data_IF_231632691308
#
_entry.id   IF_231632691308
#
_cell.length_a   1.000
_cell.length_b   1.000
_cell.length_c   1.000
_cell.angle_alpha   90.00
_cell.angle_beta   90.00
_cell.angle_gamma   90.00
#
_symmetry.space_group_name_H-M   'P 1'
#
loop_
_entity.id
_entity.type
_entity.pdbx_description
1 polymer ?
#
# COMPACT_ATOMS: atom_id res chain seq x y z
N UNK A 1 -7.61 41.52 40.70
CA UNK A 1 -7.07 40.19 41.16
C UNK A 1 -8.08 39.23 40.29
N UNK A 2 -9.18 38.58 41.06
CA UNK A 2 -10.20 37.43 40.54
C UNK A 2 -10.57 37.64 38.75
N UNK A 3 -10.38 38.41 37.85
CA UNK A 3 -10.36 38.28 36.95
C UNK A 3 -8.87 37.81 36.20
N UNK A 4 -8.21 38.44 36.78
CA UNK A 4 -6.50 37.86 36.51
C UNK A 4 -6.04 36.29 36.74
N UNK A 5 -7.16 36.12 37.68
CA UNK A 5 -6.93 34.75 38.31
C UNK A 5 -7.52 33.43 37.76
N UNK A 6 -9.15 34.22 37.08
CA UNK A 6 -9.94 33.65 35.57
C UNK A 6 -9.29 33.21 34.67
N UNK A 7 -8.31 34.44 34.10
CA UNK A 7 -7.66 34.16 32.70
C UNK A 7 -6.54 33.64 32.76
N UNK A 8 -5.86 33.13 33.87
CA UNK A 8 -4.74 32.39 33.75
C UNK A 8 -5.71 30.77 34.05
N UNK A 9 -6.40 30.70 34.99
CA UNK A 9 -7.41 29.04 34.98
C UNK A 9 -7.92 28.99 33.56
N UNK A 10 -8.32 29.90 33.04
CA UNK A 10 -8.93 29.53 31.98
C UNK A 10 -8.01 29.11 30.44
N UNK A 11 -6.91 29.91 30.89
CA UNK A 11 -5.39 29.56 29.58
C UNK A 11 -4.91 28.28 30.09
N UNK A 12 -4.88 27.70 31.75
CA UNK A 12 -4.35 26.70 31.77
C UNK A 12 -4.94 25.39 31.81
N UNK A 13 -6.55 25.42 31.45
CA UNK A 13 -7.22 24.45 30.87
C UNK A 13 -7.38 24.52 29.36
N UNK A 14 -7.19 25.72 29.05
CA UNK A 14 -6.85 25.19 26.93
C UNK A 14 -5.74 24.58 27.03
N UNK A 15 -4.52 24.98 27.24
CA UNK A 15 -3.23 24.51 27.35
C UNK A 15 -3.24 22.91 27.45
N UNK A 16 -4.22 22.77 28.75
CA UNK A 16 -4.42 21.26 29.01
C UNK A 16 -4.90 20.03 27.61
N UNK A 17 -6.41 21.07 27.67
CA UNK A 17 -7.37 20.44 26.69
C UNK A 17 -6.28 20.41 25.23
N UNK A 18 -5.47 21.49 24.89
CA UNK A 18 -4.75 21.11 23.88
C UNK A 18 -3.98 20.32 23.88
N UNK A 19 -3.38 19.97 24.79
CA UNK A 19 -1.87 18.90 24.86
C UNK A 19 -2.49 17.42 25.24
N UNK A 20 -3.62 17.17 25.37
CA UNK A 20 -4.08 16.05 25.41
C UNK A 20 -4.98 15.90 24.36
N UNK A 21 -5.36 16.39 23.07
CA UNK A 21 -5.48 16.23 21.62
C UNK A 21 -3.96 16.27 20.85
N UNK A 22 -2.62 16.73 21.75
CA UNK A 22 -2.10 15.97 20.47
C UNK A 22 -1.63 15.10 19.58
N UNK A 23 -2.28 13.88 20.13
CA UNK A 23 -2.05 12.87 19.75
C UNK A 23 -3.64 12.11 18.90
N UNK A 24 -4.62 13.29 19.39
CA UNK A 24 -6.04 13.31 18.33
C UNK A 24 -6.63 11.27 19.00
N UNK A 25 -6.57 11.61 20.75
CA UNK A 25 -7.05 10.49 21.05
C UNK A 25 -8.50 9.95 20.62
N UNK A 26 -8.81 8.90 20.46
CA UNK A 26 -10.59 8.82 21.06
C UNK A 26 -11.34 8.32 22.04
N UNK A 27 -11.99 8.37 22.46
CA UNK A 27 -12.62 8.16 23.98
C UNK A 27 -12.23 7.11 24.67
N UNK A 28 -11.69 5.92 23.89
CA UNK A 28 -11.12 4.67 24.57
C UNK A 28 -10.33 5.12 25.23
N UNK A 29 -9.24 5.92 24.94
CA UNK A 29 -8.04 6.50 25.87
C UNK A 29 -8.42 7.80 26.54
N UNK A 30 -9.13 8.43 25.76
CA UNK A 30 -9.68 9.92 26.54
C UNK A 30 -9.65 9.31 27.96
N UNK A 31 -10.84 8.46 27.98
CA UNK A 31 -11.80 8.23 29.44
C UNK A 31 -10.97 7.98 30.96
N UNK A 32 -9.52 7.63 30.50
CA UNK A 32 -8.30 7.45 31.33
C UNK A 32 -7.08 8.39 31.57
N UNK A 33 -7.26 9.60 30.64
CA UNK A 33 -6.31 10.84 30.89
C UNK A 33 -6.69 11.70 32.57
N UNK A 34 -6.02 11.52 33.12
CA UNK A 34 -6.02 12.59 34.31
C UNK A 34 -5.56 13.57 33.92
N UNK A 35 -6.27 14.79 34.58
CA UNK A 35 -5.94 16.34 34.11
C UNK A 35 -5.76 16.66 35.52
N UNK A 36 -4.51 17.76 35.72
CA UNK A 36 -4.40 18.87 36.75
C UNK A 36 -5.49 19.76 37.18
N UNK A 37 -6.32 19.83 36.36
CA UNK A 37 -7.42 20.87 36.33
C UNK A 37 -8.49 20.00 37.37
N UNK A 38 -8.64 18.90 36.77
CA UNK A 38 -9.59 17.65 37.68
C UNK A 38 -10.58 17.43 36.50
N UNK A 39 -10.77 17.52 35.61
CA UNK A 39 -11.50 17.01 34.35
C UNK A 39 -11.77 15.50 34.48
N UNK A 40 -13.12 15.47 34.71
CA UNK A 40 -13.71 14.17 34.26
C UNK A 40 -12.86 13.41 32.89
N UNK A 41 -12.78 12.53 32.42
CA UNK A 41 -12.90 12.06 31.18
C UNK A 41 -13.58 12.16 30.32
N UNK A 42 -15.58 12.59 30.76
CA UNK A 42 -16.14 12.79 29.82
C UNK A 42 -16.54 14.30 29.64
N UNK A 43 -15.80 15.22 30.74
CA UNK A 43 -15.68 16.89 30.56
C UNK A 43 -14.70 16.83 29.22
N UNK A 44 -13.33 16.23 29.41
CA UNK A 44 -12.02 16.17 28.96
C UNK A 44 -12.58 16.11 27.43
N UNK A 45 -13.37 15.21 27.02
CA UNK A 45 -13.98 14.51 25.96
C UNK A 45 -14.96 15.54 25.18
N UNK A 46 -15.85 16.07 25.74
CA UNK A 46 -16.79 17.80 25.78
C UNK A 46 -15.58 18.50 24.84
N UNK A 47 -15.13 18.94 25.91
CA UNK A 47 -13.89 19.80 25.03
C UNK A 47 -13.46 19.86 24.06
N UNK A 48 -12.81 18.52 23.96
CA UNK A 48 -11.83 17.92 22.87
C UNK A 48 -12.62 17.82 21.86
N UNK A 49 -13.97 17.46 22.01
CA UNK A 49 -15.10 17.86 20.76
C UNK A 49 -15.33 18.59 20.32
N UNK A 50 -15.15 19.98 21.36
CA UNK A 50 -15.70 21.90 20.59
C UNK A 50 -14.76 22.39 20.26
N UNK A 51 -13.20 21.94 20.69
CA UNK A 51 -11.86 21.99 20.07
C UNK A 51 -11.60 21.66 18.75
N UNK A 52 -12.13 20.22 18.68
CA UNK A 52 -11.99 19.92 17.27
C UNK A 52 -13.20 20.49 15.94
N UNK A 53 -14.44 20.69 16.84
CA UNK A 53 -15.64 21.10 15.85
C UNK A 53 -14.69 22.69 15.17
N UNK A 54 -14.58 23.52 15.74
CA UNK A 54 -13.78 24.90 15.41
C UNK A 54 -12.93 24.92 14.25
N UNK A 55 -12.50 23.64 14.11
CA UNK A 55 -10.89 23.58 13.21
C UNK A 55 -11.48 22.42 11.58
N UNK A 56 -12.73 22.09 12.17
CA UNK A 56 -12.91 20.60 10.99
C UNK A 56 -13.32 21.34 9.61
N UNK A 57 -12.37 21.16 8.27
CA UNK A 57 -13.26 20.78 7.35
C UNK A 57 -14.36 20.10 6.77
N UNK A 58 -14.90 20.53 6.61
CA UNK A 58 -16.60 19.20 5.98
C UNK A 58 -16.37 19.45 4.73
N UNK A 59 -16.90 17.61 4.89
CA UNK A 59 -16.92 17.44 3.07
C UNK A 59 -18.57 16.72 2.95
N UNK A 60 -18.87 16.52 2.12
CA UNK A 60 -20.27 16.15 1.56
C UNK A 60 -20.40 14.72 0.41
N UNK A 61 -20.70 13.59 0.63
CA UNK A 61 -21.05 12.92 -0.18
C UNK A 61 -22.93 12.37 -0.37
N UNK A 62 -23.13 12.62 -1.00
CA UNK A 62 -25.13 12.99 -0.98
C UNK A 62 -25.18 13.50 -0.24
N UNK A 63 -25.99 12.64 1.14
CA UNK A 63 -26.43 13.16 2.24
C UNK A 63 -25.35 13.00 3.50
N UNK A 64 -24.25 12.35 2.87
CA UNK A 64 -23.53 11.83 4.41
C UNK A 64 -22.72 13.25 4.74
N UNK A 65 -22.28 13.68 5.46
CA UNK A 65 -21.17 14.74 5.87
C UNK A 65 -20.00 13.96 6.62
N UNK A 66 -19.04 14.26 6.73
CA UNK A 66 -17.52 14.23 7.09
C UNK A 66 -17.36 15.38 7.22
N UNK A 67 -15.89 15.26 8.10
CA UNK A 67 -14.92 16.38 8.42
C UNK A 67 -13.84 15.48 8.62
N UNK A 68 -12.75 16.51 9.13
CA UNK A 68 -11.42 16.24 9.32
C UNK A 68 -11.02 17.78 10.18
N UNK A 69 -10.01 17.40 11.01
CA UNK A 69 -9.23 18.25 11.03
C UNK A 69 -7.50 18.08 11.10
N UNK A 70 -7.05 19.21 10.44
CA UNK A 70 -5.56 19.58 10.26
C UNK A 70 -4.85 19.88 11.58
N UNK A 71 -4.47 18.47 12.16
CA UNK A 71 -3.29 18.64 13.21
C UNK A 71 -1.68 18.88 12.97
N UNK A 72 -0.98 19.05 13.92
CA UNK A 72 0.43 19.74 13.85
C UNK A 72 1.26 18.56 13.25
N UNK A 73 0.65 17.28 13.85
CA UNK A 73 0.97 15.47 13.04
C UNK A 73 0.94 15.85 11.56
N UNK A 74 -0.53 16.08 11.72
CA UNK A 74 -0.50 16.00 10.26
C UNK A 74 0.05 16.65 9.15
N UNK A 75 0.47 17.76 9.75
CA UNK A 75 1.63 18.94 8.79
C UNK A 75 2.74 18.64 8.53
N UNK A 76 3.21 17.95 9.90
CA UNK A 76 4.86 17.37 9.46
C UNK A 76 4.74 15.97 8.79
N UNK A 77 4.02 15.48 9.05
CA UNK A 77 3.77 14.07 7.94
C UNK A 77 3.58 14.56 6.60
N UNK A 78 2.82 15.11 6.26
CA UNK A 78 2.71 15.63 4.95
C UNK A 78 3.89 16.74 4.18
N UNK A 79 4.88 17.21 4.90
CA UNK A 79 5.73 18.40 5.01
C UNK A 79 7.04 17.16 4.65
N UNK A 80 6.96 16.06 5.50
CA UNK A 80 8.11 14.80 5.79
C UNK A 80 7.64 13.94 4.33
N UNK A 81 6.52 13.64 3.57
CA UNK A 81 5.85 13.08 2.44
C UNK A 81 6.52 14.30 1.31
N UNK A 82 5.96 14.98 0.94
CA UNK A 82 6.34 16.11 0.07
C UNK A 82 8.09 16.42 -0.11
N UNK A 83 8.49 16.26 1.10
CA UNK A 83 9.89 16.23 1.00
C UNK A 83 11.28 15.22 0.41
N UNK A 84 10.28 13.68 0.48
CA UNK A 84 11.10 12.66 0.26
C UNK A 84 10.27 11.42 -0.60
N UNK A 85 8.54 12.15 -0.98
CA UNK A 85 8.31 10.98 -1.89
C UNK A 85 7.49 11.56 -3.17
N UNK A 86 7.48 12.78 -2.31
CA UNK A 86 7.31 13.90 -3.89
C UNK A 86 8.23 14.18 -4.63
N UNK A 87 7.78 14.87 -5.82
CA UNK A 87 8.74 15.51 -6.67
C UNK A 87 9.29 14.44 -7.63
N UNK A 88 10.12 15.06 -8.43
CA UNK A 88 10.87 14.39 -9.09
C UNK A 88 12.33 14.76 -9.04
N UNK A 89 12.78 15.42 -8.47
CA UNK A 89 14.72 15.84 -8.25
C UNK A 89 15.02 15.32 -6.78
N UNK A 90 14.42 14.95 -5.87
CA UNK A 90 15.21 14.27 -5.12
C UNK A 90 15.16 12.90 -4.70
N UNK A 91 14.10 12.14 -5.50
CA UNK A 91 13.41 10.51 -5.64
C UNK A 91 14.58 9.73 -6.06
N UNK A 92 15.21 10.45 -7.46
CA UNK A 92 15.78 9.67 -8.40
C UNK A 92 17.10 9.27 -7.90
N UNK A 93 17.87 9.52 -6.62
CA UNK A 93 19.02 9.05 -6.13
C UNK A 93 18.68 8.09 -5.08
N UNK A 94 17.50 7.71 -4.80
CA UNK A 94 17.05 6.98 -3.30
C UNK A 94 17.37 5.68 -4.21
N UNK A 95 16.97 5.39 -5.53
CA UNK A 95 16.74 4.12 -6.20
C UNK A 95 18.09 4.47 -7.27
N UNK A 96 18.60 3.25 -6.98
CA UNK A 96 19.70 3.06 -8.38
C UNK A 96 19.41 2.57 -10.00
N UNK A 97 19.05 3.80 -10.50
CA UNK A 97 18.92 3.19 -11.61
C UNK A 97 19.00 1.70 -12.41
N UNK A 98 20.52 1.18 -12.00
CA UNK A 98 20.09 -0.28 -12.54
C UNK A 98 19.23 -1.49 -11.80
N UNK A 99 18.70 -1.49 -10.81
CA UNK A 99 17.73 -1.92 -9.79
C UNK A 99 16.33 -1.79 -9.70
N UNK A 100 15.95 -0.61 -10.36
CA UNK A 100 14.29 0.69 -10.47
C UNK A 100 13.68 -0.75 -10.81
N UNK A 101 13.32 -1.35 -12.04
CA UNK A 101 12.74 -2.22 -12.01
C UNK A 101 12.71 -3.70 -11.35
N UNK A 102 13.37 -3.42 -10.76
CA UNK A 102 13.53 -5.23 -10.07
C UNK A 102 12.92 -4.44 -8.79
N UNK A 103 13.38 -3.63 -7.77
CA UNK A 103 12.72 -2.93 -6.91
C UNK A 103 11.01 -2.61 -7.42
N UNK A 104 10.76 -2.29 -8.32
CA UNK A 104 9.49 -1.79 -8.33
C UNK A 104 8.35 -3.28 -8.51
N UNK A 105 9.25 -4.43 -9.14
CA UNK A 105 8.18 -5.03 -9.55
C UNK A 105 8.32 -6.09 -8.24
N UNK A 106 9.54 -5.88 -7.56
CA UNK A 106 9.08 -6.71 -6.22
C UNK A 106 7.99 -6.09 -4.79
N UNK A 107 7.58 -4.42 -5.16
CA UNK A 107 7.17 -4.07 -4.61
C UNK A 107 5.72 -4.54 -4.63
N UNK A 108 5.58 -3.98 -5.88
CA UNK A 108 4.25 -4.26 -6.72
C UNK A 108 3.90 -6.14 -5.98
N UNK A 109 4.69 -6.78 -6.37
CA UNK A 109 4.28 -8.02 -5.72
C UNK A 109 4.26 -8.26 -4.17
N UNK A 110 4.59 -7.84 -3.35
CA UNK A 110 4.36 -7.26 -1.73
C UNK A 110 3.08 -6.51 -1.54
N UNK A 111 2.67 -5.61 -2.26
CA UNK A 111 1.57 -4.74 -2.50
C UNK A 111 0.42 -5.89 -2.53
N UNK A 112 0.37 -6.39 -3.64
CA UNK A 112 -0.63 -7.56 -4.08
C UNK A 112 -0.59 -8.89 -3.33
N UNK A 113 0.34 -9.39 -2.51
CA UNK A 113 0.41 -10.06 -1.81
C UNK A 113 -0.71 -9.39 -0.35
N UNK A 114 -0.13 -8.66 0.40
CA UNK A 114 -0.68 -8.62 1.41
C UNK A 114 -2.07 -7.76 1.23
N UNK A 115 -2.52 -7.14 0.72
CA UNK A 115 -3.46 -6.87 -0.27
C UNK A 115 -4.33 -7.69 -0.10
N UNK A 116 -3.94 -8.85 -1.02
CA UNK A 116 -5.17 -9.74 -1.25
C UNK A 116 -5.07 -10.84 0.49
N UNK A 117 -4.09 -11.03 1.17
CA UNK A 117 -3.76 -11.60 2.72
C UNK A 117 -5.36 -10.82 3.47
N UNK A 118 -5.20 -9.82 3.34
CA UNK A 118 -6.45 -8.97 3.99
C UNK A 118 -7.40 -9.72 3.85
N UNK A 119 -8.29 -9.55 3.00
CA UNK A 119 -9.34 -10.74 2.24
C UNK A 119 -9.42 -11.66 2.46
N UNK A 120 -7.99 -12.75 3.10
CA UNK A 120 -8.19 -13.86 3.25
C UNK A 120 -7.39 -14.74 2.28
N UNK A 121 -6.92 -14.33 1.60
CA UNK A 121 -6.15 -15.03 1.02
C UNK A 121 -5.15 -16.04 1.89
N UNK A 122 -5.13 -17.39 1.85
CA UNK A 122 -4.32 -18.36 2.34
C UNK A 122 -3.10 -18.77 2.31
N UNK A 123 -2.39 -18.08 1.03
CA UNK A 123 -1.28 -18.47 0.78
C UNK A 123 0.07 -17.81 1.10
N UNK A 124 1.24 -18.20 1.99
CA UNK A 124 1.84 -17.92 2.35
C UNK A 124 2.82 -16.77 1.35
N UNK A 125 3.34 -16.19 1.56
CA UNK A 125 4.09 -14.90 1.31
C UNK A 125 5.29 -15.50 0.05
N UNK A 126 6.08 -16.82 0.47
CA UNK A 126 6.92 -17.28 -0.36
C UNK A 126 6.40 -18.15 -1.45
N UNK A 127 5.09 -18.53 -1.58
CA UNK A 127 4.14 -19.73 -2.27
C UNK A 127 4.13 -18.47 -3.56
N UNK A 128 3.19 -17.34 -3.00
CA UNK A 128 2.93 -16.13 -3.76
C UNK A 128 4.06 -15.50 -4.59
N UNK A 129 5.25 -15.42 -4.20
CA UNK A 129 6.11 -14.61 -4.77
C UNK A 129 6.58 -15.26 -5.83
N UNK A 130 6.60 -16.77 -5.54
CA UNK A 130 7.28 -17.51 -6.58
C UNK A 130 6.26 -17.79 -7.48
N UNK A 131 5.21 -18.26 -7.33
CA UNK A 131 4.12 -17.87 -8.34
C UNK A 131 4.21 -16.91 -9.06
N UNK A 132 4.07 -15.68 -8.64
CA UNK A 132 4.23 -14.27 -9.55
C UNK A 132 5.49 -14.53 -10.22
N UNK A 133 6.62 -14.77 -10.17
CA UNK A 133 8.04 -14.70 -10.61
C UNK A 133 7.84 -15.02 -11.54
N UNK A 134 7.50 -16.54 -11.43
CA UNK A 134 7.57 -17.73 -12.10
C UNK A 134 6.43 -17.87 -13.67
N UNK A 135 5.68 -17.02 -13.12
CA UNK A 135 4.39 -16.86 -13.72
C UNK A 135 3.67 -18.02 -14.29
N UNK A 136 3.41 -18.63 -13.29
CA UNK A 136 2.75 -20.35 -12.87
C UNK A 136 1.53 -19.66 -12.92
N UNK A 137 0.69 -20.52 -13.39
CA UNK A 137 -0.92 -20.34 -12.85
C UNK A 137 -1.65 -20.80 -11.29
N UNK A 138 -2.38 -20.05 -11.15
CA UNK A 138 -2.92 -20.18 -9.81
C UNK A 138 -3.34 -21.48 -9.50
N UNK A 139 -3.33 -21.98 -8.42
CA UNK A 139 -3.88 -23.67 -7.88
C UNK A 139 -4.94 -23.32 -6.93
N UNK A 140 -5.41 -22.19 -6.57
CA UNK A 140 -6.45 -21.93 -5.63
C UNK A 140 -7.20 -20.41 -5.51
N UNK A 141 -8.03 -20.13 -5.20
CA UNK A 141 -8.75 -18.96 -4.87
C UNK A 141 -8.03 -17.60 -4.44
N UNK A 142 -7.06 -17.96 -3.26
CA UNK A 142 -6.52 -16.82 -2.68
C UNK A 142 -5.17 -16.52 -3.72
N UNK A 143 -4.92 -17.80 -4.66
CA UNK A 143 -3.80 -17.07 -5.64
C UNK A 143 -4.12 -16.45 -6.37
N UNK A 144 -4.99 -16.86 -7.06
CA UNK A 144 -5.72 -16.35 -8.20
C UNK A 144 -6.38 -14.92 -7.78
N UNK A 145 -6.73 -14.51 -6.62
CA UNK A 145 -6.94 -13.35 -5.92
C UNK A 145 -5.55 -12.34 -6.08
N UNK A 146 -4.43 -13.00 -5.80
CA UNK A 146 -2.94 -12.86 -5.63
C UNK A 146 -2.62 -12.07 -6.83
N UNK A 147 -2.48 -12.77 -8.12
CA UNK A 147 -2.19 -12.58 -9.30
C UNK A 147 -3.46 -11.38 -9.81
N UNK A 148 -4.52 -11.36 -9.63
CA UNK A 148 -5.47 -10.25 -10.06
C UNK A 148 -4.88 -9.02 -9.47
N UNK A 149 -5.16 -8.80 -8.22
CA UNK A 149 -4.07 -7.79 -7.77
C UNK A 149 -3.01 -7.15 -8.49
N UNK A 150 -1.91 -8.14 -9.20
CA UNK A 150 -0.54 -7.20 -9.36
C UNK A 150 -1.01 -7.08 -10.25
N UNK A 151 -1.89 -7.80 -11.61
CA UNK A 151 -1.94 -7.23 -12.77
C UNK A 151 -2.85 -6.10 -12.54
N UNK A 152 -3.95 -5.66 -11.60
CA UNK A 152 -4.49 -4.78 -11.71
C UNK A 152 -3.68 -3.36 -11.10
N UNK A 153 -2.56 -3.64 -10.26
CA UNK A 153 -1.91 -2.63 -9.57
C UNK A 153 -0.56 -2.22 -11.35
N UNK A 154 -0.28 -2.98 -11.42
CA UNK A 154 0.59 -3.09 -13.02
C UNK A 154 -0.45 -2.64 -14.13
N UNK A 155 -1.43 -2.55 -14.20
CA UNK A 155 -2.47 -1.75 -15.46
C UNK A 155 -3.05 -0.27 -14.73
N UNK A 156 -3.08 -0.08 -13.24
CA UNK A 156 -3.50 1.58 -13.07
C UNK A 156 -2.11 1.96 -13.08
N UNK A 157 -0.53 1.37 -12.95
CA UNK A 157 0.43 1.86 -13.08
C UNK A 157 0.69 3.05 -14.82
N UNK A 158 0.34 1.63 -15.72
CA UNK A 158 0.09 2.38 -17.42
C UNK A 158 -0.53 3.05 -17.06
N UNK A 159 -1.51 3.62 -16.69
CA UNK A 159 -2.78 4.19 -16.61
C UNK A 159 -2.98 5.85 -16.27
N UNK A 160 -1.78 5.91 -15.22
CA UNK A 160 -1.71 6.60 -14.09
C UNK A 160 -2.42 7.90 -14.34
N UNK A 161 -1.85 8.39 -15.00
CA UNK A 161 -2.31 9.96 -16.12
C UNK A 161 -3.59 10.08 -15.85
N UNK A 162 -4.75 8.70 -16.23
CA UNK A 162 -5.98 9.05 -17.24
C UNK A 162 -6.91 9.72 -15.95
N UNK A 163 -8.22 10.41 -16.02
CA UNK A 163 -9.39 10.86 -15.48
C UNK A 163 -9.61 9.36 -15.05
N UNK A 164 -10.48 9.14 -13.64
CA UNK A 164 -10.89 8.67 -13.38
C UNK A 164 -12.51 8.82 -13.60
N UNK A 165 -12.97 7.66 -13.37
CA UNK A 165 -14.51 7.48 -13.77
C UNK A 165 -15.42 6.06 -13.08
N UNK A 166 -16.59 6.10 -12.75
CA UNK A 166 -17.14 4.81 -11.91
C UNK A 166 -17.17 4.24 -13.13
N UNK A 167 -17.30 4.06 -14.70
CA UNK A 167 -16.73 3.08 -15.48
C UNK A 167 -15.36 2.40 -15.41
N UNK A 168 -14.04 3.18 -15.33
CA UNK A 168 -13.10 2.19 -14.40
C UNK A 168 -12.78 1.88 -13.50
N UNK A 169 -13.31 2.44 -12.31
CA UNK A 169 -13.76 1.87 -11.50
C UNK A 169 -13.98 0.41 -11.15
N UNK A 170 -15.64 0.02 -12.12
CA UNK A 170 -16.11 -1.58 -12.64
C UNK A 170 -15.11 -2.24 -13.21
N UNK A 171 -14.27 -1.25 -14.03
CA UNK A 171 -13.16 -2.27 -15.19
C UNK A 171 -12.60 -2.54 -13.96
N UNK A 172 -11.70 -1.97 -13.10
CA UNK A 172 -10.43 -2.51 -11.97
C UNK A 172 -11.48 -3.41 -10.79
N UNK A 173 -12.20 -3.37 -10.67
CA UNK A 173 -13.34 -4.42 -9.80
C UNK A 173 -13.05 -5.34 -10.44
N UNK A 174 -13.70 -5.65 -11.95
CA UNK A 174 -13.58 -6.70 -12.35
C UNK A 174 -12.29 -7.85 -12.78
N UNK A 175 -11.25 -6.78 -13.53
CA UNK A 175 -9.68 -7.21 -13.15
C UNK A 175 -10.12 -8.16 -11.65
N UNK A 176 -9.70 -7.30 -10.38
CA UNK A 176 -9.64 -7.88 -9.45
C UNK A 176 -10.34 -8.67 -8.73
N UNK A 177 -11.04 -9.36 -9.25
CA UNK A 177 -12.19 -10.35 -8.83
C UNK A 177 -12.30 -11.26 -9.67
N UNK A 178 -11.80 -11.33 -10.81
CA UNK A 178 -12.02 -12.23 -12.22
C UNK A 178 -11.89 -13.89 -11.40
N UNK A 179 -12.57 -14.64 -11.87
CA UNK A 179 -12.34 -16.08 -10.97
C UNK A 179 -12.75 -16.17 -9.64
N UNK A 180 -12.65 -15.09 -8.53
CA UNK A 180 -12.64 -15.22 -7.56
C UNK A 180 -14.07 -15.15 -6.83
N UNK A 181 -15.50 -14.81 -7.19
CA UNK A 181 -16.75 -14.42 -6.64
C UNK A 181 -16.87 -15.46 -6.84
N UNK A 182 -18.49 -15.84 -6.18
CA UNK A 182 -19.47 -17.21 -5.79
C UNK A 182 -20.03 -16.95 -7.18
N UNK A 183 -20.58 -15.57 -7.63
CA UNK A 183 -21.10 -15.44 -8.97
C UNK A 183 -20.47 -14.46 -9.85
N UNK A 184 -20.23 -15.44 -10.71
CA UNK A 184 -19.07 -14.39 -12.01
C UNK A 184 -19.77 -13.05 -12.25
N UNK A 185 -21.35 -12.91 -12.51
CA UNK A 185 -21.71 -12.25 -13.02
C UNK A 185 -21.41 -10.83 -11.97
N UNK A 186 -21.13 -10.82 -10.75
CA UNK A 186 -20.69 -9.78 -9.37
C UNK A 186 -19.77 -9.35 -10.19
N UNK A 187 -18.77 -9.85 -11.29
CA UNK A 187 -17.60 -8.60 -11.12
C UNK A 187 -17.55 -7.57 -11.77
N UNK A 188 -17.36 -6.09 -11.66
CA UNK A 188 -17.30 -5.26 -12.35
C UNK A 188 -18.78 -4.92 -12.18
N UNK A 189 -19.66 -5.07 -10.65
CA UNK A 189 -21.04 -4.55 -10.97
C UNK A 189 -21.48 -3.80 -9.81
N UNK A 190 -21.90 -3.08 -9.47
CA UNK A 190 -22.48 -2.83 -8.32
C UNK A 190 -23.78 -3.43 -7.83
N UNK A 191 -23.81 -3.62 -6.63
CA UNK A 191 -24.81 -4.88 -6.01
C UNK A 191 -26.04 -4.13 -5.96
N UNK A 192 -26.79 -4.71 -5.82
CA UNK A 192 -28.51 -4.28 -6.30
C UNK A 192 -29.14 -4.42 -4.87
N UNK A 193 -28.34 -5.03 -3.75
CA UNK A 193 -29.31 -5.58 -2.73
C UNK A 193 -28.63 -4.77 -1.30
N UNK A 194 -28.89 -4.99 0.16
CA UNK A 194 -28.38 -4.56 1.36
C UNK A 194 -28.09 -5.40 1.99
N UNK A 195 -28.28 -6.26 1.54
CA UNK A 195 -27.91 -7.76 2.48
C UNK A 195 -26.40 -8.08 3.03
N UNK A 196 -25.53 -6.96 2.83
CA UNK A 196 -23.89 -6.19 2.83
C UNK A 196 -23.54 -6.04 4.19
N UNK A 197 -23.49 -6.63 5.32
CA UNK A 197 -23.08 -6.16 6.72
C UNK A 197 -21.62 -6.28 6.83
N UNK A 198 -20.64 -5.00 7.19
CA UNK A 198 -19.03 -5.53 7.70
C UNK A 198 -18.90 -5.97 9.11
N UNK A 199 -18.77 -6.93 9.23
CA UNK A 199 -18.84 -7.58 10.80
C UNK A 199 -17.47 -7.33 11.77
N UNK A 200 -17.66 -6.81 12.75
CA UNK A 200 -16.35 -6.78 13.81
C UNK A 200 -15.86 -8.25 13.98
N UNK A 201 -14.28 -8.76 13.16
CA UNK A 201 -14.25 -9.97 13.15
C UNK A 201 -13.65 -10.83 14.81
N UNK A 202 -13.52 -10.08 15.57
CA UNK A 202 -13.48 -10.55 16.70
C UNK A 202 -14.80 -10.53 17.78
N UNK A 203 -15.62 -9.45 17.87
CA UNK A 203 -16.74 -9.80 18.45
C UNK A 203 -18.10 -10.03 17.72
N UNK A 204 -17.88 -10.48 16.89
CA UNK A 204 -19.00 -10.42 15.77
C UNK A 204 -20.34 -9.24 15.82
N UNK A 205 -19.97 -8.58 16.21
CA UNK A 205 -20.95 -7.00 15.86
C UNK A 205 -20.77 -7.00 14.27
N UNK A 206 -21.93 -6.04 14.34
CA UNK A 206 -21.63 -5.35 13.00
C UNK A 206 -20.96 -3.73 13.33
N UNK A 207 -20.26 -3.54 12.58
CA UNK A 207 -18.69 -2.84 12.57
C UNK A 207 -19.29 -1.72 11.57
N UNK A 208 -19.93 -1.95 10.38
CA UNK A 208 -20.48 -1.05 9.61
C UNK A 208 -21.76 -1.64 8.70
N UNK A 209 -22.55 -0.54 8.35
CA UNK A 209 -23.54 -1.03 7.41
C UNK A 209 -23.79 0.25 6.67
N UNK A 210 -23.22 -0.52 5.13
CA UNK A 210 -23.36 0.67 4.10
C UNK A 210 -24.36 1.15 4.03
N UNK A 211 -24.16 1.85 2.57
CA UNK A 211 -25.44 3.37 2.57
C UNK A 211 -25.89 2.36 1.53
N UNK A 212 -27.64 2.57 1.48
CA UNK A 212 -28.02 1.94 0.54
C UNK A 212 -28.20 1.55 -0.67
N UNK A 213 -28.11 0.25 -1.39
CA UNK A 213 -28.05 0.31 -2.89
C UNK A 213 -28.27 1.50 -4.09
N UNK A 214 -29.31 2.00 -3.57
CA UNK A 214 -30.06 2.92 -4.65
C UNK A 214 -29.28 4.23 -4.34
N UNK A 215 -28.32 4.33 -3.29
CA UNK A 215 -27.97 5.40 -2.94
C UNK A 215 -26.35 5.69 -4.08
N UNK A 216 -25.96 4.30 -3.97
CA UNK A 216 -24.51 4.11 -4.56
C UNK A 216 -23.91 4.86 -5.83
N UNK A 217 -25.10 4.89 -7.28
CA UNK A 217 -25.06 5.37 -8.70
C UNK A 217 -24.23 7.25 -8.00
N UNK A 218 -25.21 7.66 -7.24
CA UNK A 218 -25.02 8.96 -6.75
C UNK A 218 -23.66 9.45 -5.93
N UNK A 219 -23.45 8.61 -4.97
CA UNK A 219 -22.28 8.75 -4.23
C UNK A 219 -20.98 8.01 -4.97
N UNK A 220 -20.94 7.13 -6.19
CA UNK A 220 -19.86 6.89 -6.95
C UNK A 220 -19.63 8.24 -7.85
N UNK A 221 -20.70 8.76 -8.10
CA UNK A 221 -20.46 9.98 -9.31
C UNK A 221 -19.95 11.62 -8.45
N UNK A 222 -20.00 11.24 -7.12
CA UNK A 222 -19.66 12.56 -6.06
C UNK A 222 -17.89 12.28 -5.94
N UNK A 223 -18.02 10.79 -5.87
CA UNK A 223 -16.41 10.02 -5.46
C UNK A 223 -15.73 10.02 -7.12
N UNK A 224 -16.10 10.14 -8.26
CA UNK A 224 -15.63 10.54 -9.15
C UNK A 224 -15.34 12.04 -9.72
N UNK A 225 -16.07 12.98 -8.65
CA UNK A 225 -16.32 14.29 -9.01
C UNK A 225 -14.61 14.61 -7.94
N UNK A 226 -15.00 14.26 -7.04
CA UNK A 226 -14.06 14.56 -5.90
C UNK A 226 -12.54 13.82 -5.92
N UNK A 227 -12.39 12.92 -6.94
CA UNK A 227 -11.26 12.23 -7.17
C UNK A 227 -10.67 13.73 -8.43
N UNK A 228 -11.05 13.60 -9.17
CA UNK A 228 -10.65 14.44 -10.73
C UNK A 228 -10.74 15.92 -10.59
N UNK A 229 -11.68 17.34 -9.74
CA UNK A 229 -11.76 18.21 -9.13
C UNK A 229 -11.41 18.38 -7.91
N UNK A 230 -10.57 19.70 -7.83
CA UNK A 230 -10.05 20.17 -6.64
C UNK A 230 -11.11 20.83 -6.55
N UNK A 231 -11.38 20.99 -5.14
CA UNK A 231 -12.86 22.18 -4.81
C UNK A 231 -12.19 23.86 -4.49
N UNK A 232 -13.51 24.17 -4.18
CA UNK A 232 -12.79 25.47 -3.41
C UNK A 232 -11.65 25.75 -2.51
N UNK A 233 -11.78 24.92 -1.56
CA UNK A 233 -10.85 24.32 -0.61
C UNK A 233 -10.08 23.38 -0.49
N UNK A 234 -8.58 24.16 -0.82
CA UNK A 234 -7.29 22.83 -0.97
C UNK A 234 -7.48 21.89 -0.17
N UNK A 235 -7.41 20.53 -0.74
CA UNK A 235 -7.32 19.69 0.44
C UNK A 235 -5.67 18.76 -0.32
N UNK A 236 -5.01 18.83 0.89
CA UNK A 236 -3.98 18.11 0.48
C UNK A 236 -3.64 16.85 -0.37
N UNK A 237 -2.89 16.42 -1.53
CA UNK A 237 -3.15 15.17 -2.36
C UNK A 237 -3.38 13.98 -1.83
N UNK A 238 -2.35 14.00 -0.68
CA UNK A 238 -2.25 12.84 0.50
C UNK A 238 -3.25 12.38 1.22
N UNK A 239 -3.88 13.54 2.03
CA UNK A 239 -4.89 13.45 2.50
C UNK A 239 -6.28 13.17 1.75
N UNK A 240 -6.38 13.80 0.84
CA UNK A 240 -7.74 13.74 -0.44
C UNK A 240 -7.53 12.40 -1.23
N UNK A 241 -6.19 11.24 -1.29
CA UNK A 241 -6.21 10.23 -1.73
C UNK A 241 -6.07 8.87 -0.55
N UNK A 242 -6.11 9.19 0.86
CA UNK A 242 -6.58 8.60 1.89
C UNK A 242 -7.98 8.80 2.32
N UNK A 243 -8.79 9.94 1.61
CA UNK A 243 -10.15 10.28 1.79
C UNK A 243 -10.95 9.19 0.41
N UNK A 244 -9.72 9.24 -0.25
CA UNK A 244 -10.99 8.52 -2.11
C UNK A 244 -10.86 6.85 -1.17
N UNK A 245 -9.68 6.48 -0.95
CA UNK A 245 -9.45 5.08 0.07
C UNK A 245 -10.39 4.71 1.27
N UNK A 246 -11.13 5.70 1.96
CA UNK A 246 -12.05 5.30 2.92
C UNK A 246 -13.44 5.55 2.19
N UNK A 247 -13.60 6.59 1.84
CA UNK A 247 -15.41 6.69 0.91
C UNK A 247 -15.61 5.28 -0.01
N UNK A 248 -14.47 4.83 -0.54
CA UNK A 248 -14.93 3.25 -1.55
C UNK A 248 -15.32 2.55 -0.09
N UNK A 249 -14.38 2.26 0.64
CA UNK A 249 -14.49 0.96 1.81
C UNK A 249 -15.83 1.59 2.46
N UNK A 250 -16.60 2.67 2.69
CA UNK A 250 -17.40 3.54 3.26
C UNK A 250 -18.82 3.21 2.49
N UNK A 251 -18.49 3.46 1.02
CA UNK A 251 -19.92 3.11 -0.01
C UNK A 251 -20.04 1.23 -0.07
N UNK A 252 -19.11 0.95 0.11
CA UNK A 252 -18.87 -1.30 0.15
C UNK A 252 -19.54 -1.75 -1.44
N UNK A 253 -19.39 -0.46 -2.26
CA UNK A 253 -20.30 -0.95 -3.54
C UNK A 253 -20.34 -2.16 -4.36
N UNK A 254 -19.80 -2.92 -3.53
CA UNK A 254 -19.69 -4.10 -4.84
C UNK A 254 -19.73 -5.62 -3.51
N UNK A 255 -20.17 -6.59 -3.72
CA UNK A 255 -20.57 -7.71 -3.07
C UNK A 255 -19.25 -8.43 -2.43
N UNK A 256 -18.34 -8.42 -2.88
CA UNK A 256 -16.83 -8.72 -2.96
C UNK A 256 -15.46 -8.03 -3.25
N UNK A 257 -14.60 -7.92 -2.96
CA UNK A 257 -13.69 -7.16 -3.56
C UNK A 257 -13.46 -5.33 -2.97
N UNK A 258 -14.33 -5.02 -2.53
CA UNK A 258 -14.17 -3.38 -1.88
C UNK A 258 -12.89 -2.93 -1.37
N UNK A 259 -12.34 -3.91 -0.28
CA UNK A 259 -11.24 -3.41 0.27
C UNK A 259 -10.18 -3.48 -0.94
N UNK A 260 -9.18 -3.90 -1.70
CA UNK A 260 -8.60 -4.27 -2.59
C UNK A 260 -8.78 -3.25 -3.89
N UNK A 261 -10.23 -3.34 -3.92
CA UNK A 261 -10.53 -1.93 -5.06
C UNK A 261 -9.92 -0.69 -4.25
N UNK A 262 -10.61 -0.44 -3.14
CA UNK A 262 -10.27 0.93 -2.35
C UNK A 262 -8.61 1.53 -1.96
N UNK A 263 -8.09 -0.07 -1.59
CA UNK A 263 -6.60 0.39 -1.82
C UNK A 263 -5.59 0.64 -3.30
N UNK A 264 -6.79 0.36 -3.88
CA UNK A 264 -5.96 0.03 -5.76
C UNK A 264 -6.22 1.49 -6.16
N UNK A 265 -7.40 1.94 -5.77
CA UNK A 265 -7.82 3.36 -6.10
C UNK A 265 -7.03 4.78 -5.18
N UNK A 266 -6.47 4.45 -4.10
CA UNK A 266 -5.68 5.22 -3.09
C UNK A 266 -4.33 5.34 -3.88
N UNK A 267 -3.78 3.61 -4.50
CA UNK A 267 -2.69 3.89 -5.44
C UNK A 267 -2.48 4.95 -6.52
N UNK A 268 -3.74 4.86 -6.92
CA UNK A 268 -3.80 5.39 -8.45
C UNK A 268 -3.81 6.45 -8.14
N UNK A 269 -4.69 7.33 -7.66
CA UNK A 269 -4.46 8.94 -6.96
C UNK A 269 -3.34 9.14 -6.73
N UNK A 270 -2.33 8.61 -5.68
CA UNK A 270 -1.06 8.77 -5.43
C UNK A 270 -0.19 9.29 -6.72
N UNK A 271 -0.32 8.43 -7.61
CA UNK A 271 0.67 8.14 -8.48
C UNK A 271 0.06 9.14 -9.71
N UNK A 272 -1.12 9.51 -10.14
CA UNK A 272 -1.90 10.43 -10.72
C UNK A 272 -1.26 11.49 -10.10
N UNK A 273 -1.47 11.51 -8.96
CA UNK A 273 -0.75 13.04 -8.19
C UNK A 273 0.93 13.09 -8.15
N UNK A 274 1.78 12.19 -8.46
CA UNK A 274 3.22 12.87 -8.79
C UNK A 274 3.89 11.78 -7.23
N UNK A 275 3.26 11.33 -6.60
CA UNK A 275 3.94 10.41 -5.62
C UNK A 275 4.65 9.35 -5.71
N UNK A 276 5.32 9.23 -6.63
CA UNK A 276 5.85 8.05 -7.68
C UNK A 276 6.35 6.85 -6.72
N UNK A 277 6.95 7.52 -5.63
CA UNK A 277 7.42 7.04 -5.02
C UNK A 277 6.76 5.40 -3.94
N UNK A 278 5.17 6.13 -3.95
CA UNK A 278 4.49 5.33 -3.27
C UNK A 278 4.41 3.53 -4.54
N UNK A 279 4.99 3.39 -5.88
CA UNK A 279 5.35 2.35 -6.27
C UNK A 279 6.28 1.25 -5.62
N UNK A 280 7.16 1.67 -4.75
CA UNK A 280 8.05 1.06 -4.22
C UNK A 280 7.82 0.42 -2.94
N UNK A 281 6.57 1.10 -2.06
CA UNK A 281 6.31 1.24 -1.04
C UNK A 281 5.13 0.00 -0.64
N UNK A 282 5.33 -1.30 -0.09
CA UNK A 282 4.38 -2.00 0.17
C UNK A 282 3.21 -1.57 1.43
N UNK A 283 2.16 -0.13 1.22
CA UNK A 283 1.59 0.06 2.30
C UNK A 283 0.75 -0.94 3.08
N UNK A 284 -0.05 -1.75 1.66
CA UNK A 284 -0.79 -2.76 2.24
C UNK A 284 -0.23 -3.92 3.67
N UNK A 285 1.40 -3.86 3.24
CA UNK A 285 1.95 -5.09 3.82
C UNK A 285 2.21 -4.75 5.67
N UNK A 286 2.21 -3.35 5.76
CA UNK A 286 2.09 -2.23 6.65
C UNK A 286 1.12 -2.41 7.63
N UNK A 287 -0.25 -1.92 6.75
CA UNK A 287 -1.59 -2.23 7.23
C UNK A 287 -1.80 -3.58 7.69
N UNK A 288 -1.65 -4.99 6.92
CA UNK A 288 -1.52 -6.37 7.23
C UNK A 288 -0.97 -6.37 8.83
N UNK A 289 0.00 -6.00 9.29
CA UNK A 289 0.72 -5.98 10.45
C UNK A 289 -0.08 -5.73 11.58
N UNK A 290 -0.68 -4.73 11.38
CA UNK A 290 -1.46 -3.72 11.89
C UNK A 290 -3.16 -3.66 11.51
N UNK A 291 -3.65 -4.50 11.16
CA UNK A 291 -4.64 -4.87 10.46
C UNK A 291 -5.83 -4.48 11.90
N UNK A 292 -5.80 -4.70 13.09
CA UNK A 292 -6.84 -3.98 13.85
C UNK A 292 -6.70 -2.71 14.29
N UNK A 293 -5.35 -2.01 13.91
CA UNK A 293 -5.42 -0.57 14.56
C UNK A 293 -5.83 0.45 12.93
N UNK A 294 -5.93 -0.47 11.90
CA UNK A 294 -6.49 -0.01 10.57
C UNK A 294 -8.34 0.20 11.04
N UNK A 295 -8.46 -1.16 11.30
CA UNK A 295 -10.36 -1.54 11.78
C UNK A 295 -10.46 -0.26 12.42
N UNK A 296 -9.71 -0.24 13.62
CA UNK A 296 -10.01 0.88 14.96
C UNK A 296 -10.50 1.97 14.21
N UNK A 297 -9.46 2.62 13.21
CA UNK A 297 -9.33 3.92 12.51
C UNK A 297 -10.61 4.07 11.28
N UNK A 298 -11.30 2.90 11.26
CA UNK A 298 -12.68 3.22 10.51
C UNK A 298 -13.70 3.51 11.96
N UNK A 299 -13.81 2.62 12.98
CA UNK A 299 -14.75 2.83 13.72
C UNK A 299 -14.88 3.96 14.77
N UNK A 300 -13.56 4.29 14.61
CA UNK A 300 -13.59 6.26 15.48
C UNK A 300 -13.97 6.87 14.61
N UNK A 301 -13.94 6.54 13.26
CA UNK A 301 -14.42 7.94 11.99
C UNK A 301 -15.73 7.83 11.99
N UNK A 302 -16.62 6.57 12.06
CA UNK A 302 -17.89 6.37 11.93
C UNK A 302 -18.32 6.72 13.21
N UNK A 303 -18.33 5.78 14.88
CA UNK A 303 -18.37 6.19 15.75
C UNK A 303 -17.78 7.86 16.56
N UNK A 304 -17.77 9.10 15.87
CA UNK A 304 -17.22 10.21 16.16
C UNK A 304 -17.39 10.91 15.34
N UNK A 305 -18.91 10.84 14.37
CA UNK A 305 -19.60 11.57 13.60
C UNK A 305 -18.51 11.92 12.39
N UNK A 306 -18.40 10.39 11.75
CA UNK A 306 -17.68 10.85 10.88
C UNK A 306 -16.41 11.47 10.35
N UNK A 307 -15.65 11.57 11.82
CA UNK A 307 -14.11 12.58 11.62
C UNK A 307 -13.23 11.69 10.84
N UNK A 308 -12.68 11.96 9.97
CA UNK A 308 -11.88 11.10 9.01
C UNK A 308 -10.59 11.51 9.66
N UNK A 309 -9.93 12.33 10.84
CA UNK A 309 -8.79 12.53 11.04
C UNK A 309 -7.99 11.61 11.55
N UNK A 310 -8.68 10.60 12.27
CA UNK A 310 -8.55 9.22 12.50
C UNK A 310 -8.34 8.69 12.01
N UNK A 311 -8.36 8.25 10.47
CA UNK A 311 -8.55 7.17 9.80
C UNK A 311 -7.32 7.67 8.70
N UNK A 312 -7.17 9.41 8.50
CA UNK A 312 -5.86 10.28 7.99
C UNK A 312 -4.64 10.01 9.18
N UNK A 313 -4.77 10.20 10.28
CA UNK A 313 -3.43 9.74 10.73
C UNK A 313 -3.05 8.28 10.59
N UNK A 314 -3.76 7.14 11.21
CA UNK A 314 -3.50 6.17 10.65
C UNK A 314 -2.88 5.73 9.95
N UNK A 315 -3.05 6.47 8.15
CA UNK A 315 -2.58 5.78 7.08
C UNK A 315 -1.43 6.92 7.15
N UNK A 316 -1.25 8.03 7.11
CA UNK A 316 -0.27 8.80 7.44
C UNK A 316 1.37 7.88 8.44
N UNK A 317 0.75 7.69 9.26
CA UNK A 317 1.99 7.39 10.46
C UNK A 317 1.84 5.57 9.65
N UNK A 318 1.18 4.69 9.08
CA UNK A 318 1.40 4.02 7.98
C UNK A 318 2.48 3.94 6.84
N UNK A 319 1.96 5.08 6.35
CA UNK A 319 2.84 5.16 5.14
C UNK A 319 4.23 5.90 5.59
N UNK A 320 4.41 6.84 6.93
CA UNK A 320 5.78 6.90 6.84
C UNK A 320 6.47 5.42 7.67
N UNK A 321 5.80 4.47 8.29
CA UNK A 321 6.53 3.70 8.65
C UNK A 321 6.73 2.64 7.29
N UNK A 322 6.32 2.69 6.13
CA UNK A 322 6.24 1.45 4.97
C UNK A 322 7.67 2.62 4.30
N UNK A 323 7.67 3.87 4.81
CA UNK A 323 9.01 4.37 3.68
C UNK A 323 10.22 3.93 4.53
N UNK A 324 10.25 4.36 5.76
CA UNK A 324 11.46 4.02 6.88
C UNK A 324 11.79 1.98 6.61
N UNK A 325 10.78 1.23 6.35
CA UNK A 325 10.72 0.07 6.16
C UNK A 325 11.57 0.11 4.71
N UNK A 326 11.38 0.66 3.84
CA UNK A 326 11.93 0.81 2.14
C UNK A 326 13.23 1.50 2.24
N UNK A 327 13.78 2.04 3.29
CA UNK A 327 14.99 3.27 3.11
C UNK A 327 16.00 2.00 3.77
N UNK A 328 14.98 1.35 4.61
CA UNK A 328 15.97 0.09 5.40
C UNK A 328 16.35 -1.30 4.86
N UNK A 329 15.65 -1.34 3.50
CA UNK A 329 15.87 -2.12 2.35
C UNK A 329 16.72 -2.03 1.53
N UNK A 330 16.49 -0.66 0.87
CA UNK A 330 16.98 -0.20 0.43
C UNK A 330 18.89 -0.15 0.86
N UNK A 331 18.50 0.48 1.50
CA UNK A 331 20.45 0.40 2.46
C UNK A 331 20.84 -0.96 2.29
N UNK A 332 19.97 -1.81 2.95
CA UNK A 332 20.58 -3.27 3.22
C UNK A 332 20.77 -3.89 1.58
N UNK A 333 20.01 -3.75 0.35
CA UNK A 333 20.36 -3.79 -0.72
C UNK A 333 21.58 -3.09 -1.66
N UNK A 334 21.91 -1.74 -1.13
CA UNK A 334 23.39 -1.27 -1.45
C UNK A 334 24.48 -1.72 -0.53
N UNK A 335 24.57 -2.13 0.59
CA UNK A 335 25.07 -3.16 1.05
C UNK A 335 26.01 -4.15 0.37
N UNK A 336 24.84 -5.17 0.14
CA UNK A 336 24.30 -6.74 -0.86
C UNK A 336 25.24 -6.37 -2.01
N UNK A 337 24.59 -5.21 -2.80
CA UNK A 337 25.53 -4.55 -3.94
C UNK A 337 26.94 -4.34 -4.00
N UNK A 338 27.34 -3.35 -2.75
CA UNK A 338 28.95 -3.50 -2.52
C UNK A 338 29.57 -4.75 -2.83
N UNK A 339 29.31 -5.97 -2.21
CA UNK A 339 29.81 -7.39 -2.66
C UNK A 339 29.43 -7.75 -4.21
N UNK A 340 28.35 -7.28 -4.87
CA UNK A 340 28.24 -7.74 -6.38
C UNK A 340 29.12 -7.06 -7.38
N UNK A 341 29.79 -5.95 -6.69
CA UNK A 341 31.13 -5.18 -7.33
C UNK A 341 32.05 -6.03 -7.52
N UNK A 342 32.77 -6.77 -5.98
CA UNK A 342 33.45 -7.17 -6.44
C UNK A 342 33.48 -8.73 -7.60
N UNK A 343 32.34 -9.32 -7.51
CA UNK A 343 32.00 -9.99 -8.66
C UNK A 343 32.10 -9.73 -9.80
N UNK A 344 31.11 -8.49 -10.16
CA UNK A 344 30.74 -7.45 -11.40
C UNK A 344 32.44 -7.54 -12.52
N UNK A 345 33.29 -7.22 -11.85
CA UNK A 345 34.95 -7.29 -12.01
C UNK A 345 35.56 -8.19 -12.97
N UNK A 346 34.73 -8.97 -12.39
CA UNK A 346 34.80 -10.56 -13.18
C UNK A 346 35.10 -10.23 -14.71
N UNK A 347 36.01 -10.25 -15.40
CA UNK A 347 35.92 -10.08 -17.17
C UNK A 347 35.00 -11.39 -17.91
N UNK A 348 34.35 -10.18 -18.28
CA UNK A 348 33.11 -10.74 -19.34
C UNK A 348 32.10 -11.33 -18.68
N UNK A 349 31.36 -10.96 -17.92
CA UNK A 349 29.90 -10.45 -17.52
C UNK A 349 29.45 -9.43 -16.95
N UNK A 350 28.33 -9.27 -17.69
CA UNK A 350 27.53 -7.77 -17.23
C UNK A 350 27.11 -7.53 -15.50
N UNK A 351 26.64 -6.67 -15.18
CA UNK A 351 25.48 -6.16 -14.04
C UNK A 351 24.58 -7.51 -13.61
N UNK A 352 24.06 -7.55 -14.65
CA UNK A 352 23.22 -8.93 -14.31
C UNK A 352 23.32 -10.05 -14.04
N UNK A 353 24.32 -10.41 -15.04
CA UNK A 353 25.01 -11.75 -14.85
C UNK A 353 25.83 -11.98 -13.27
N UNK A 354 26.39 -10.68 -12.82
CA UNK A 354 27.03 -10.71 -11.82
C UNK A 354 25.92 -10.84 -10.33
N UNK A 355 24.78 -10.72 -11.05
CA UNK A 355 23.19 -11.12 -10.09
C UNK A 355 23.00 -12.12 -9.77
N UNK A 356 22.77 -12.76 -10.87
CA UNK A 356 22.63 -14.06 -11.26
C UNK A 356 23.62 -15.06 -10.37
N UNK A 357 24.69 -14.84 -11.01
CA UNK A 357 26.12 -15.25 -10.21
C UNK A 357 25.98 -15.55 -9.04
N UNK A 358 25.39 -14.49 -8.03
CA UNK A 358 25.36 -13.99 -6.79
C UNK A 358 24.28 -14.98 -5.89
N UNK A 359 23.14 -14.92 -6.82
CA UNK A 359 21.70 -15.92 -6.35
C UNK A 359 22.03 -17.47 -5.95
N UNK A 360 22.97 -17.78 -7.43
CA UNK A 360 23.35 -18.88 -7.07
C UNK A 360 24.45 -19.60 -6.27
N UNK A 361 25.44 -18.44 -5.79
CA UNK A 361 26.44 -18.14 -4.88
C UNK A 361 25.86 -18.88 -3.27
N UNK A 362 24.53 -17.91 -2.95
CA UNK A 362 23.57 -17.48 -1.95
C UNK A 362 22.54 -18.99 -2.21
N UNK A 363 22.57 -19.61 -2.75
CA UNK A 363 21.15 -20.73 -2.66
C UNK A 363 21.83 -21.72 -4.28
N UNK A 364 22.89 -22.47 -3.55
CA UNK A 364 23.69 -23.52 -4.74
C UNK A 364 22.42 -24.56 -5.65
N UNK A 365 21.32 -24.70 -4.94
CA UNK A 365 20.55 -25.83 -5.22
C UNK A 365 19.17 -24.44 -6.11
N UNK A 366 19.35 -23.36 -6.43
CA UNK A 366 18.50 -22.73 -7.12
C UNK A 366 18.56 -23.56 -8.54
N UNK A 367 17.25 -22.99 -9.02
CA UNK A 367 17.42 -23.66 -10.82
C UNK A 367 16.24 -22.75 -11.12
N UNK A 368 17.00 -21.83 -12.35
CA UNK A 368 16.81 -20.69 -12.61
C UNK A 368 16.30 -20.48 -14.11
N UNK A 369 15.10 -20.60 -14.06
CA UNK A 369 14.40 -20.57 -15.68
C UNK A 369 14.30 -19.05 -16.60
N UNK A 370 14.80 -18.99 -17.87
CA UNK A 370 14.23 -18.01 -18.94
C UNK A 370 13.43 -16.54 -18.42
N UNK A 371 11.71 -17.33 -18.12
CA UNK A 371 10.90 -16.40 -17.21
C UNK A 371 11.17 -15.99 -16.05
N UNK A 372 11.81 -16.81 -15.42
CA UNK A 372 12.32 -16.02 -13.77
C UNK A 372 13.14 -15.01 -13.85
N UNK A 373 14.28 -15.01 -14.82
CA UNK A 373 15.30 -13.94 -14.78
C UNK A 373 14.62 -12.66 -15.68
N UNK A 374 13.93 -13.22 -16.59
CA UNK A 374 12.98 -12.50 -17.24
C UNK A 374 12.08 -11.43 -16.34
N UNK A 375 11.13 -12.16 -15.77
CA UNK A 375 10.61 -11.22 -14.42
C UNK A 375 11.55 -10.65 -13.35
N UNK A 376 12.04 -11.40 -13.08
CA UNK A 376 13.36 -10.79 -11.69
C UNK A 376 13.97 -9.26 -12.26
N UNK A 377 14.44 -9.29 -13.53
CA UNK A 377 15.11 -8.16 -13.97
C UNK A 377 14.63 -7.35 -14.71
N UNK A 378 13.21 -7.84 -14.92
CA UNK A 378 11.95 -7.02 -15.97
C UNK A 378 12.73 -6.79 -17.18
N UNK A 379 13.51 -7.78 -17.87
CA UNK A 379 14.06 -7.55 -19.34
C UNK A 379 13.02 -8.33 -20.34
N UNK A 380 13.83 -8.40 -21.75
CA UNK A 380 13.13 -9.14 -22.71
C UNK A 380 13.43 -10.43 -22.59
N UNK A 381 12.77 -11.57 -22.99
CA UNK A 381 12.74 -13.08 -22.83
C UNK A 381 14.20 -13.41 -23.69
N UNK A 382 14.82 -12.73 -24.96
CA UNK A 382 15.87 -12.74 -25.51
C UNK A 382 17.05 -12.05 -24.32
N UNK A 383 17.18 -11.20 -23.95
CA UNK A 383 18.04 -10.69 -22.62
C UNK A 383 18.36 -11.52 -21.55
N UNK A 384 17.26 -11.97 -21.28
CA UNK A 384 17.26 -12.97 -20.35
C UNK A 384 18.07 -14.48 -20.18
N UNK A 385 17.99 -14.84 -21.84
CA UNK A 385 18.17 -16.44 -22.37
C UNK A 385 19.69 -15.49 -22.54
N UNK A 386 20.36 -14.48 -23.42
CA UNK A 386 21.49 -13.82 -24.01
C UNK A 386 22.35 -14.17 -22.29
N UNK A 387 21.97 -13.88 -21.16
CA UNK A 387 22.51 -13.55 -19.93
C UNK A 387 22.88 -14.97 -19.42
N UNK A 388 21.53 -15.92 -19.13
CA UNK A 388 22.13 -17.59 -18.63
C UNK A 388 22.93 -18.04 -19.66
N UNK A 389 22.73 -18.06 -21.03
CA UNK A 389 23.37 -18.87 -21.87
C UNK A 389 25.06 -18.18 -22.18
N UNK A 390 25.45 -16.84 -22.28
CA UNK A 390 26.54 -16.33 -21.67
C UNK A 390 26.98 -16.88 -20.28
N UNK A 391 26.84 -17.10 -19.36
CA UNK A 391 26.78 -17.97 -18.42
C UNK A 391 27.63 -19.26 -17.99
N UNK A 392 26.33 -19.75 -18.76
CA UNK A 392 27.12 -21.38 -19.09
C UNK A 392 28.42 -21.58 -20.19
N UNK A 393 28.20 -20.58 -21.02
CA UNK A 393 29.65 -20.35 -21.98
C UNK A 393 30.99 -20.34 -21.12
N UNK A 394 30.83 -18.86 -20.27
CA UNK A 394 31.62 -18.39 -19.10
C UNK A 394 31.88 -20.34 -18.36
N UNK A 395 31.50 -20.90 -18.04
CA UNK A 395 31.72 -22.10 -17.01
C UNK A 395 30.88 -22.45 -16.03
N UNK A 396 30.05 -20.83 -15.34
CA UNK A 396 29.45 -20.65 -14.17
C UNK A 396 28.22 -21.40 -14.06
N UNK A 397 27.31 -21.26 -14.99
CA UNK A 397 25.78 -22.27 -14.92
C UNK A 397 26.39 -24.04 -15.80
N UNK A 398 25.39 -24.50 -15.36
CA UNK A 398 25.07 -25.64 -16.18
C UNK A 398 23.40 -25.56 -17.10
N UNK A 399 23.51 -26.07 -17.98
CA UNK A 399 21.89 -26.29 -18.60
C UNK A 399 20.52 -27.72 -18.25
N UNK A 400 19.77 -27.75 -17.57
CA UNK A 400 19.23 -28.61 -17.50
C UNK A 400 18.34 -28.88 -18.78
N UNK A 401 18.15 -29.52 -19.67
CA UNK A 401 17.02 -29.67 -20.57
C UNK A 401 15.82 -30.65 -19.88
N UNK A 402 14.31 -29.65 -19.16
CA UNK A 402 13.60 -30.43 -19.00
C UNK A 402 12.62 -31.33 -19.93
N UNK A 403 12.33 -30.44 -21.06
CA UNK A 403 11.33 -31.19 -22.15
C UNK A 403 12.28 -30.24 -23.66
N UNK A 404 12.06 -30.69 -24.67
CA UNK A 404 12.19 -30.54 -26.01
C UNK A 404 12.35 -28.89 -26.02
N UNK A 405 11.38 -27.99 -25.49
CA UNK A 405 11.49 -26.40 -25.13
C UNK A 405 12.13 -26.00 -24.39
N UNK A 406 11.63 -26.18 -22.67
CA UNK A 406 12.08 -25.76 -22.20
C UNK A 406 13.26 -26.03 -21.01
N UNK A 407 14.13 -25.43 -20.99
CA UNK A 407 15.55 -25.35 -20.48
C UNK A 407 15.32 -24.54 -18.90
N UNK A 408 16.61 -25.16 -18.35
CA UNK A 408 16.31 -24.60 -16.43
C UNK A 408 17.94 -24.14 -16.53
N UNK A 409 18.99 -23.64 -15.61
CA UNK A 409 19.80 -23.22 -15.54
C UNK A 409 20.39 -23.23 -13.57
N UNK A 410 21.47 -24.26 -13.79
CA UNK A 410 21.63 -24.56 -12.21
C UNK A 410 23.16 -24.21 -12.04
N UNK A 411 23.39 -24.51 -11.06
CA UNK A 411 25.31 -24.02 -10.42
C UNK A 411 25.90 -25.26 -11.44
N UNK A 412 26.72 -24.37 -11.65
CA UNK A 412 27.87 -26.04 -12.28
C UNK A 412 28.99 -26.20 -11.27
N UNK A 413 29.57 -27.29 -11.49
CA UNK A 413 30.34 -28.36 -10.42
C UNK A 413 31.80 -27.32 -10.89
N UNK A 414 31.87 -26.44 -11.99
CA UNK A 414 33.06 -25.68 -11.81
C UNK A 414 32.83 -24.26 -11.25
N UNK A 415 31.67 -24.00 -10.46
CA UNK A 415 31.51 -22.96 -10.69
C UNK A 415 32.15 -22.11 -8.61
N UNK A 416 32.38 -22.74 -7.87
CA UNK A 416 33.41 -22.29 -6.61
C UNK A 416 34.86 -22.55 -7.09
N UNK A 417 35.15 -23.40 -8.13
CA UNK A 417 35.96 -23.14 -8.26
C UNK A 417 36.96 -22.07 -9.31
N UNK A 418 35.89 -21.33 -9.91
CA UNK A 418 35.89 -20.47 -10.79
C UNK A 418 35.80 -18.86 -10.05
N UNK A 419 35.02 -19.00 -8.99
CA UNK A 419 34.78 -17.90 -7.72
C UNK A 419 35.80 -17.72 -7.05
N UNK A 420 36.28 -18.79 -6.42
CA UNK A 420 37.70 -18.78 -5.70
C UNK A 420 39.22 -18.11 -6.25
N UNK A 421 38.98 -17.94 -7.97
CA UNK A 421 39.85 -17.58 -8.21
C UNK A 421 40.13 -16.25 -8.88
N UNK A 422 38.70 -15.91 -8.33
CA UNK A 422 38.35 -14.34 -9.16
C UNK A 422 37.91 -13.48 -7.83
N UNK A 423 37.25 -13.85 -6.27
CA UNK A 423 37.68 -13.14 -5.41
C UNK A 423 39.01 -12.89 -4.51
#
# INVERSE_FOLDING_TARGET
>A
RRQRQMCIRDRDFLAEVQSANADYPYWDKVKYIRTESGLSGKQLWHALKYLRQLNRTSLHFGKYRFSFMMTDEIFELLHYFDMNIGGSLTGEHLIPSENKNAYLVSSIMEEAIASSQMEGAATTRKVAKDMLRKSEKPKDKGQQMILNSYQTICQIKRNAESNFSVRQLLDIHRSMTENTLDEENDAGRIRQHDNILIMDGITGDVAHTPPHHEELPNLLADLETFFNKDGKTFIHPIIKGIIIHFMLAYFHPFVDGNGRTARSLFYWYMLKKGYWLVEYMSISRTIYKTKRNYEKAYLYTEYDDNDLTYFILYNLRTMKKAFEELKIYLKRKSEENSSIVLIANIKGINTRQAQILKIIHEQPNTCLSVKEVENRFSVSNFTARTDLEGLVGLGYLSELQINKVKRNYIKSDKFDSLMKNKL
#
